data_IF_161772976569
#
_entry.id   IF_161772976569
#
_cell.length_a   1.000
_cell.length_b   1.000
_cell.length_c   1.000
_cell.angle_alpha   90.00
_cell.angle_beta   90.00
_cell.angle_gamma   90.00
#
_symmetry.space_group_name_H-M   'P 1'
#
loop_
_entity.id
_entity.type
_entity.pdbx_description
1 polymer ?
#
# COMPACT_ATOMS: atom_id res chain seq x y z
N UNK A 1 13.55 -9.34 5.57
CA UNK A 1 13.73 -10.38 4.79
C UNK A 1 12.69 -9.91 3.91
N UNK A 2 12.62 -9.79 2.50
CA UNK A 2 11.76 -9.37 1.89
C UNK A 2 11.11 -10.79 1.57
N UNK A 3 9.56 -10.23 2.21
CA UNK A 3 8.46 -11.46 1.74
C UNK A 3 7.31 -10.96 0.94
N UNK A 4 7.48 -9.67 0.11
CA UNK A 4 6.41 -8.65 -0.91
C UNK A 4 7.34 -7.60 -1.56
N UNK A 5 6.68 -8.03 -2.55
CA UNK A 5 7.48 -6.77 -4.05
C UNK A 5 6.32 -6.71 -4.88
N UNK A 6 6.94 -5.73 -5.78
CA UNK A 6 5.67 -5.08 -6.68
C UNK A 6 6.07 -5.53 -8.23
N UNK A 7 5.41 -5.76 -8.92
CA UNK A 7 5.54 -6.01 -10.39
C UNK A 7 4.08 -6.14 -10.83
N UNK A 8 3.74 -5.31 -11.58
CA UNK A 8 2.45 -4.55 -12.02
C UNK A 8 2.58 -4.76 -13.44
N UNK A 9 3.40 -4.32 -13.80
CA UNK A 9 3.58 -4.55 -15.28
C UNK A 9 3.36 -6.22 -16.41
N UNK A 10 2.95 -5.70 -17.56
CA UNK A 10 2.52 -6.65 -18.39
C UNK A 10 4.36 -7.60 -18.41
N UNK A 11 4.57 -8.70 -19.13
CA UNK A 11 5.48 -9.29 -19.78
C UNK A 11 6.13 -8.38 -20.68
N UNK A 12 5.21 -8.00 -21.70
CA UNK A 12 5.55 -7.26 -22.95
C UNK A 12 6.29 -5.62 -22.67
N UNK A 13 6.17 -4.64 -21.35
CA UNK A 13 6.50 -4.04 -20.91
C UNK A 13 7.92 -3.81 -20.17
N UNK A 14 7.68 -5.27 -19.21
CA UNK A 14 9.17 -5.56 -18.56
C UNK A 14 10.16 -5.80 -19.49
N UNK A 15 9.43 -6.95 -20.46
CA UNK A 15 10.90 -6.71 -21.94
C UNK A 15 11.50 -5.80 -22.37
N UNK A 16 10.45 -4.64 -22.65
CA UNK A 16 10.80 -3.19 -22.99
C UNK A 16 11.85 -2.65 -22.38
N UNK A 17 11.16 -2.48 -20.85
CA UNK A 17 12.28 -1.98 -20.22
C UNK A 17 13.48 -2.48 -19.75
N UNK A 18 13.93 -3.87 -20.23
CA UNK A 18 15.01 -4.50 -19.93
C UNK A 18 15.62 -4.50 -21.06
N UNK A 19 15.22 -4.33 -22.23
CA UNK A 19 15.85 -4.47 -23.50
C UNK A 19 16.51 -2.99 -23.76
N UNK A 20 15.62 -1.71 -23.47
CA UNK A 20 16.50 -0.67 -22.95
C UNK A 20 17.42 -0.44 -22.20
N UNK A 21 17.28 -1.26 -21.33
CA UNK A 21 18.83 -1.10 -20.39
C UNK A 21 19.96 -2.14 -20.72
N UNK A 22 19.52 -2.33 -21.87
CA UNK A 22 21.11 -3.24 -22.75
C UNK A 22 20.68 -4.82 -21.89
N UNK A 23 19.61 -5.27 -21.65
CA UNK A 23 19.43 -6.61 -21.59
C UNK A 23 18.47 -7.30 -22.06
N UNK A 24 18.72 -8.03 -23.42
CA UNK A 24 18.20 -9.15 -24.57
C UNK A 24 17.66 -9.83 -23.85
N UNK A 25 16.40 -9.83 -24.50
CA UNK A 25 15.03 -10.96 -24.20
C UNK A 25 15.06 -11.82 -25.32
N UNK A 26 15.39 -13.07 -25.73
CA UNK A 26 15.08 -13.85 -26.71
C UNK A 26 13.33 -14.20 -26.59
N UNK A 27 13.41 -14.55 -25.47
CA UNK A 27 12.22 -15.02 -25.48
C UNK A 27 11.06 -14.79 -23.80
N UNK A 28 9.94 -14.18 -24.12
CA UNK A 28 9.19 -13.85 -22.86
C UNK A 28 7.87 -14.57 -22.96
N UNK A 29 6.94 -14.80 -21.76
CA UNK A 29 5.53 -15.15 -21.89
C UNK A 29 4.74 -14.51 -22.52
N UNK A 30 3.33 -14.73 -22.70
CA UNK A 30 2.57 -13.48 -23.71
C UNK A 30 1.95 -13.19 -22.50
N UNK A 31 1.33 -11.74 -23.09
CA UNK A 31 0.47 -10.61 -21.66
C UNK A 31 -0.62 -11.84 -21.44
N UNK A 32 -0.86 -12.53 -21.90
CA UNK A 32 -2.16 -13.23 -21.68
C UNK A 32 -2.03 -14.63 -20.38
N UNK A 33 -0.62 -15.02 -20.76
CA UNK A 33 0.20 -16.08 -19.65
C UNK A 33 -0.24 -15.84 -17.67
N UNK A 34 -0.44 -17.08 -17.02
CA UNK A 34 -0.74 -17.27 -15.60
C UNK A 34 0.70 -16.22 -15.14
N UNK A 35 1.32 -15.11 -15.70
CA UNK A 35 2.25 -14.33 -14.95
C UNK A 35 1.17 -13.69 -13.78
N UNK A 36 1.51 -13.40 -12.77
CA UNK A 36 0.65 -12.31 -11.56
C UNK A 36 1.51 -10.93 -12.08
N UNK A 37 0.29 -9.94 -12.53
CA UNK A 37 0.35 -8.74 -12.35
C UNK A 37 -0.53 -7.84 -11.09
N UNK A 38 0.79 -7.93 -10.25
CA UNK A 38 0.42 -7.41 -8.95
C UNK A 38 1.24 -5.92 -8.20
N UNK A 39 0.48 -5.33 -7.86
CA UNK A 39 1.11 -3.93 -6.93
C UNK A 39 1.49 -4.87 -5.83
N UNK A 40 0.75 -5.53 -4.96
CA UNK A 40 0.90 -6.77 -4.15
C UNK A 40 1.32 -8.14 -4.08
N UNK A 41 2.54 -8.35 -4.68
CA UNK A 41 3.08 -9.99 -4.80
C UNK A 41 3.50 -10.23 -3.91
N UNK A 42 3.08 -11.65 -3.49
CA UNK A 42 2.98 -12.61 -2.36
C UNK A 42 4.07 -13.49 -2.60
N UNK A 43 4.23 -14.29 -1.67
CA UNK A 43 5.29 -15.89 -2.32
C UNK A 43 4.03 -17.15 -2.62
N UNK A 44 4.54 -17.67 -3.58
CA UNK A 44 3.45 -18.71 -3.67
C UNK A 44 2.49 -17.50 -5.38
N UNK A 45 2.89 -17.01 -5.81
CA UNK A 45 2.55 -16.46 -7.27
C UNK A 45 3.71 -16.49 -8.22
N UNK A 46 3.07 -16.64 -9.37
CA UNK A 46 3.71 -16.96 -10.40
C UNK A 46 4.20 -15.64 -10.87
N UNK A 47 5.79 -15.08 -11.12
CA UNK A 47 6.08 -13.85 -11.38
C UNK A 47 6.95 -14.55 -12.80
N UNK A 48 7.61 -13.11 -13.22
CA UNK A 48 8.11 -12.92 -14.28
C UNK A 48 10.27 -12.87 -13.65
N UNK A 49 11.01 -13.92 -13.79
CA UNK A 49 12.63 -14.33 -13.77
C UNK A 49 12.93 -14.28 -15.28
N UNK A 50 13.84 -13.33 -15.29
CA UNK A 50 15.15 -13.02 -16.12
C UNK A 50 16.45 -13.98 -15.84
N UNK A 51 16.37 -15.25 -16.98
CA UNK A 51 17.29 -16.39 -17.01
C UNK A 51 18.31 -16.65 -18.42
N UNK A 52 19.47 -16.96 -18.26
CA UNK A 52 20.35 -17.59 -19.60
C UNK A 52 19.57 -19.12 -19.36
N UNK A 53 19.14 -19.12 -21.09
CA UNK A 53 18.70 -20.01 -22.12
C UNK A 53 19.67 -21.09 -21.70
N UNK A 54 19.50 -22.37 -21.15
CA UNK A 54 19.89 -23.78 -20.58
C UNK A 54 19.25 -24.74 -20.32
N UNK A 55 19.45 -25.88 -20.03
CA UNK A 55 19.00 -27.15 -19.74
C UNK A 55 18.44 -27.14 -18.12
N UNK A 56 17.07 -27.31 -18.02
CA UNK A 56 16.29 -27.59 -16.77
C UNK A 56 16.96 -28.22 -15.80
N UNK A 57 18.24 -29.39 -16.03
CA UNK A 57 19.07 -30.60 -15.81
C UNK A 57 20.48 -30.25 -14.89
N UNK A 58 19.86 -29.84 -13.81
CA UNK A 58 21.40 -29.37 -13.12
C UNK A 58 21.68 -29.98 -11.89
N UNK A 59 20.85 -31.26 -11.83
CA UNK A 59 20.95 -31.28 -9.98
C UNK A 59 21.64 -33.24 -10.28
N UNK A 60 21.47 -33.67 -11.05
CA UNK A 60 22.26 -35.33 -10.74
C UNK A 60 22.61 -35.86 -12.58
N UNK A 61 23.76 -36.22 -12.34
CA UNK A 61 24.60 -37.64 -13.15
C UNK A 61 25.83 -37.49 -12.76
N UNK A 62 26.50 -37.56 -10.93
CA UNK A 62 27.40 -38.16 -10.46
C UNK A 62 27.06 -39.98 -10.65
N UNK A 63 27.49 -40.73 -11.79
CA UNK A 63 27.18 -41.98 -11.85
C UNK A 63 27.07 -42.84 -13.66
N UNK A 64 27.58 -43.22 -14.55
CA UNK A 64 27.71 -43.47 -15.43
C UNK A 64 26.51 -43.53 -16.61
N UNK A 65 26.59 -42.83 -17.18
CA UNK A 65 26.93 -42.91 -18.97
C UNK A 65 27.51 -42.21 -19.98
N UNK A 66 28.87 -42.66 -20.21
CA UNK A 66 29.75 -41.99 -21.38
C UNK A 66 28.80 -42.35 -21.99
N UNK A 67 27.79 -41.87 -22.79
CA UNK A 67 27.20 -41.70 -24.07
C UNK A 67 27.73 -39.75 -24.63
N UNK A 68 28.85 -39.81 -24.95
CA UNK A 68 29.08 -38.80 -26.13
C UNK A 68 27.64 -37.85 -26.34
N UNK A 69 27.24 -37.39 -25.65
CA UNK A 69 26.55 -36.29 -26.12
C UNK A 69 27.46 -35.46 -27.11
N UNK A 70 27.18 -35.65 -28.52
CA UNK A 70 27.58 -35.21 -29.86
C UNK A 70 27.73 -33.50 -29.40
N UNK A 71 28.89 -32.60 -28.57
CA UNK A 71 29.24 -31.59 -29.27
C UNK A 71 28.98 -31.30 -30.75
N UNK A 72 27.68 -30.93 -31.21
CA UNK A 72 27.82 -29.78 -32.45
C UNK A 72 28.66 -28.73 -32.25
N UNK A 73 29.94 -28.71 -32.35
CA UNK A 73 30.59 -27.77 -32.82
C UNK A 73 30.46 -27.21 -33.59
N UNK A 74 29.27 -26.78 -33.79
CA UNK A 74 28.48 -25.29 -34.65
C UNK A 74 29.12 -23.95 -34.14
N UNK A 75 29.64 -23.49 -34.82
CA UNK A 75 30.56 -22.01 -34.17
C UNK A 75 30.01 -21.48 -32.92
N UNK A 76 31.23 -21.47 -32.46
CA UNK A 76 31.80 -20.16 -31.41
C UNK A 76 31.69 -19.30 -32.03
N UNK A 77 30.21 -18.37 -31.89
CA UNK A 77 30.04 -17.36 -32.68
C UNK A 77 28.51 -16.40 -32.26
N UNK A 78 27.95 -17.25 -31.13
CA UNK A 78 26.55 -17.43 -30.83
C UNK A 78 26.26 -16.79 -29.02
N UNK A 79 26.07 -15.89 -29.09
CA UNK A 79 25.61 -14.75 -27.76
C UNK A 79 25.21 -15.62 -26.87
N UNK A 80 25.31 -15.62 -25.62
CA UNK A 80 24.70 -16.20 -24.63
C UNK A 80 22.99 -15.59 -24.86
N UNK A 81 21.98 -16.48 -24.94
CA UNK A 81 20.50 -16.05 -25.21
C UNK A 81 19.52 -16.35 -23.62
N UNK A 82 19.10 -15.22 -23.45
CA UNK A 82 18.19 -14.88 -22.12
C UNK A 82 16.99 -15.09 -22.69
N UNK A 83 16.22 -15.36 -21.59
CA UNK A 83 14.34 -15.34 -21.47
C UNK A 83 13.77 -15.21 -19.90
N UNK A 84 12.57 -14.24 -20.41
CA UNK A 84 12.12 -14.38 -19.30
C UNK A 84 10.88 -15.60 -19.39
N UNK A 85 11.01 -16.07 -17.49
CA UNK A 85 10.03 -17.33 -17.54
C UNK A 85 9.14 -17.09 -16.30
N UNK A 86 7.81 -17.35 -16.74
CA UNK A 86 7.00 -17.61 -15.16
C UNK A 86 7.36 -18.81 -13.98
N UNK A 87 7.45 -18.40 -13.08
CA UNK A 87 7.95 -19.23 -12.11
C UNK A 87 7.42 -18.79 -10.34
N UNK A 88 7.08 -19.95 -10.09
CA UNK A 88 6.26 -19.82 -8.81
C UNK A 88 7.58 -19.19 -7.36
N UNK A 89 7.30 -18.29 -6.52
CA UNK A 89 8.42 -17.91 -5.54
C UNK A 89 8.09 -18.57 -4.26
N UNK A 90 9.02 -19.11 -3.71
CA UNK A 90 9.16 -20.20 -3.03
C UNK A 90 9.87 -21.26 -3.49
N UNK A 91 11.15 -21.52 -3.74
CA UNK A 91 12.02 -22.83 -4.31
C UNK A 91 11.30 -24.04 -3.41
N UNK A 92 10.76 -24.90 -4.76
CA UNK A 92 11.04 -26.22 -4.44
C UNK A 92 12.02 -27.31 -5.32
N UNK A 93 12.76 -27.83 -4.26
CA UNK A 93 14.38 -28.64 -5.13
C UNK A 93 13.46 -29.50 -5.92
N UNK A 94 14.77 -29.73 -6.73
CA UNK A 94 14.14 -30.71 -7.64
C UNK A 94 14.12 -32.51 -7.30
N UNK A 95 14.58 -32.55 -6.02
CA UNK A 95 13.85 -33.86 -5.56
C UNK A 95 13.32 -34.08 -5.09
N UNK A 96 11.89 -32.98 -5.02
CA UNK A 96 10.66 -33.17 -4.03
C UNK A 96 9.84 -33.37 -4.70
N UNK A 97 9.55 -34.88 -3.90
CA UNK A 97 8.79 -35.66 -4.75
C UNK A 97 7.28 -35.33 -5.19
N UNK A 98 6.45 -34.68 -3.97
CA UNK A 98 5.31 -34.40 -3.95
C UNK A 98 5.37 -33.00 -3.54
N UNK A 99 4.23 -32.36 -4.07
CA UNK A 99 3.91 -31.20 -3.76
C UNK A 99 3.46 -30.47 -2.18
N UNK A 100 3.98 -30.20 -1.46
CA UNK A 100 4.34 -29.92 -0.23
C UNK A 100 2.69 -29.10 0.14
N UNK A 101 1.74 -29.80 0.98
CA UNK A 101 0.91 -29.44 1.83
C UNK A 101 1.13 -27.65 2.08
N UNK A 102 0.44 -26.87 2.54
CA UNK A 102 0.63 -25.60 3.20
C UNK A 102 1.14 -25.28 4.44
N UNK A 103 1.32 -26.43 4.96
CA UNK A 103 1.39 -26.73 7.02
C UNK A 103 3.55 -27.25 6.34
N UNK A 104 3.51 -27.86 5.46
CA UNK A 104 4.93 -28.76 5.32
C UNK A 104 5.88 -27.78 4.01
N UNK A 105 5.11 -26.94 3.46
CA UNK A 105 5.69 -25.61 2.82
C UNK A 105 7.02 -25.19 3.49
N UNK A 106 8.24 -25.34 2.52
CA UNK A 106 9.59 -25.20 3.22
C UNK A 106 9.68 -23.33 2.89
N UNK A 107 10.49 -22.80 4.08
CA UNK A 107 10.49 -21.35 4.03
C UNK A 107 11.32 -20.89 2.88
N UNK A 108 11.75 -21.24 1.70
CA UNK A 108 12.19 -20.62 0.85
C UNK A 108 12.35 -20.02 -0.24
N UNK A 109 12.02 -19.07 0.13
CA UNK A 109 11.26 -17.41 -0.05
C UNK A 109 12.60 -16.81 -0.72
N UNK A 110 13.54 -16.81 0.49
CA UNK A 110 14.54 -16.28 0.40
C UNK A 110 15.73 -16.63 0.65
N UNK A 111 17.04 -16.70 0.35
CA UNK A 111 18.25 -17.39 0.51
C UNK A 111 19.19 -16.24 1.09
N UNK A 112 19.65 -16.70 1.84
CA UNK A 112 20.88 -15.62 2.41
C UNK A 112 22.19 -15.66 1.83
N UNK A 113 22.72 -14.66 1.71
CA UNK A 113 23.88 -14.58 1.05
C UNK A 113 25.19 -15.79 1.78
N UNK A 114 24.99 -15.72 3.04
CA UNK A 114 26.07 -16.24 3.91
C UNK A 114 25.50 -17.30 3.73
N UNK A 115 25.00 -18.65 3.29
CA UNK A 115 24.26 -19.65 3.21
C UNK A 115 24.71 -20.62 2.02
N UNK A 116 25.79 -18.91 1.23
CA UNK A 116 26.25 -19.76 -0.08
C UNK A 116 27.88 -20.12 -0.19
N UNK A 117 28.24 -19.38 0.77
CA UNK A 117 29.77 -19.36 1.06
C UNK A 117 29.85 -21.00 1.35
N UNK A 118 29.37 -21.63 1.73
CA UNK A 118 29.72 -23.07 2.00
C UNK A 118 29.24 -24.02 0.56
N UNK A 119 29.80 -25.39 0.39
CA UNK A 119 29.00 -26.45 -0.36
C UNK A 119 27.94 -27.24 0.24
N UNK A 120 27.31 -26.79 1.56
CA UNK A 120 26.52 -27.01 2.72
C UNK A 120 24.74 -27.10 2.57
N UNK A 121 24.21 -27.78 2.87
CA UNK A 121 22.81 -27.89 2.70
C UNK A 121 21.94 -27.54 1.57
N UNK A 122 20.76 -27.21 1.04
CA UNK A 122 20.17 -27.31 -0.14
C UNK A 122 20.22 -26.86 -1.39
N UNK A 123 21.29 -25.31 -1.05
CA UNK A 123 20.98 -24.54 -2.14
C UNK A 123 22.54 -24.67 -3.05
N UNK A 124 23.45 -25.84 -2.45
CA UNK A 124 24.05 -26.47 -3.30
C UNK A 124 24.46 -26.23 -5.06
N UNK A 125 23.28 -26.95 -5.08
CA UNK A 125 23.04 -27.56 -6.83
C UNK A 125 22.61 -26.46 -7.28
N UNK A 126 21.41 -25.35 -6.98
CA UNK A 126 20.97 -24.82 -7.49
C UNK A 126 22.21 -23.10 -7.63
N UNK A 127 23.03 -23.03 -6.65
CA UNK A 127 24.15 -21.79 -7.26
C UNK A 127 25.14 -22.54 -8.46
N UNK A 128 25.76 -23.32 -8.52
CA UNK A 128 26.15 -23.76 -9.52
C UNK A 128 25.79 -23.46 -10.68
N UNK A 129 24.24 -23.63 -11.40
CA UNK A 129 23.88 -23.09 -12.47
C UNK A 129 22.49 -22.94 -12.55
N UNK A 130 21.70 -22.46 -11.44
CA UNK A 130 20.31 -22.17 -11.54
C UNK A 130 20.72 -20.77 -10.40
N UNK A 131 21.22 -20.14 -11.68
CA UNK A 131 21.27 -18.40 -10.50
C UNK A 131 20.40 -18.04 -12.21
N UNK A 132 19.32 -17.04 -11.21
CA UNK A 132 18.25 -16.01 -11.96
C UNK A 132 18.52 -14.87 -11.38
N UNK A 133 17.92 -13.39 -12.32
CA UNK A 133 17.37 -12.75 -11.37
C UNK A 133 15.97 -12.24 -11.88
N UNK A 134 14.99 -12.17 -10.24
CA UNK A 134 13.92 -11.69 -10.26
C UNK A 134 13.83 -10.39 -10.71
N UNK A 135 12.48 -10.00 -11.68
CA UNK A 135 11.99 -8.33 -11.57
C UNK A 135 10.98 -8.07 -11.04
N UNK A 136 11.55 -6.46 -10.60
CA UNK A 136 10.33 -5.89 -9.44
C UNK A 136 10.57 -4.77 -9.87
N UNK A 137 9.09 -3.78 -9.66
CA UNK A 137 9.23 -2.73 -9.90
C UNK A 137 10.21 -2.12 -8.31
N UNK A 138 10.07 -2.58 -7.57
CA UNK A 138 10.29 -2.19 -5.66
C UNK A 138 9.84 -3.58 -4.82
N UNK A 139 10.28 -3.30 -3.81
CA UNK A 139 9.66 -4.56 -2.81
C UNK A 139 9.47 -4.02 -2.05
N UNK A 140 8.48 -4.12 -0.61
CA UNK A 140 7.83 -3.68 0.81
C UNK A 140 8.84 -4.55 1.79
N UNK A 141 9.02 -3.92 2.70
CA UNK A 141 9.99 -4.43 4.04
C UNK A 141 8.92 -3.37 5.45
N UNK A 142 8.72 -4.04 6.73
CA UNK A 142 8.04 -3.20 7.63
C UNK A 142 8.93 -2.71 8.65
N UNK A 143 9.08 -1.64 8.71
CA UNK A 143 9.46 -0.92 10.24
C UNK A 143 8.97 -1.46 11.33
N UNK A 144 9.19 -1.72 12.09
CA UNK A 144 9.00 -2.60 13.63
C UNK A 144 8.93 -1.45 14.27
N UNK A 145 8.21 -0.85 14.85
CA UNK A 145 7.96 0.00 16.03
C UNK A 145 7.45 -0.71 17.77
N UNK A 146 7.67 -0.08 18.60
CA UNK A 146 7.51 -0.40 19.63
C UNK A 146 7.68 -2.34 19.92
N UNK A 147 8.78 -2.41 19.74
CA UNK A 147 8.99 -3.86 20.04
C UNK A 147 8.27 -4.93 19.01
N UNK A 148 7.86 -4.33 17.85
CA UNK A 148 7.39 -4.95 16.96
C UNK A 148 5.38 -5.04 16.86
N UNK A 149 5.10 -4.54 17.93
CA UNK A 149 3.71 -4.27 18.01
C UNK A 149 3.02 -3.40 16.92
N UNK A 150 3.89 -2.29 16.38
CA UNK A 150 3.16 -1.81 15.04
C UNK A 150 4.56 -1.99 14.15
N UNK A 151 3.54 -2.41 13.19
CA UNK A 151 4.70 -2.82 11.74
C UNK A 151 3.90 -1.57 10.37
N UNK A 152 4.98 -0.66 10.48
CA UNK A 152 4.77 0.33 9.21
C UNK A 152 5.16 -0.39 7.47
N UNK A 153 4.73 -0.64 6.85
CA UNK A 153 5.00 -0.68 5.55
C UNK A 153 5.97 0.40 4.73
N UNK A 154 6.65 -0.28 4.51
CA UNK A 154 7.75 0.72 3.24
C UNK A 154 7.64 0.31 2.17
N UNK A 155 7.77 0.99 0.99
CA UNK A 155 8.25 0.75 -0.44
C UNK A 155 9.31 1.39 -0.50
N UNK A 156 10.07 0.17 -1.14
CA UNK A 156 11.92 0.36 -1.26
C UNK A 156 11.97 0.34 -3.38
N UNK A 157 12.01 1.32 -4.12
CA UNK A 157 12.53 0.99 -5.62
C UNK A 157 13.71 2.34 -5.93
N UNK A 158 14.27 1.53 -7.06
CA UNK A 158 15.25 2.48 -7.66
C UNK A 158 15.01 3.70 -7.63
N UNK A 159 16.00 4.65 -7.67
CA UNK A 159 15.72 6.01 -7.57
C UNK A 159 15.25 7.06 -8.79
N UNK A 160 16.53 5.99 -9.57
CA UNK A 160 16.21 5.98 -11.40
C UNK A 160 15.00 6.00 -12.00
N UNK A 161 14.12 5.13 -11.33
CA UNK A 161 12.79 4.75 -12.07
C UNK A 161 12.79 3.68 -13.10
N UNK A 162 14.38 2.57 -12.96
CA UNK A 162 14.63 1.48 -13.69
C UNK A 162 14.05 0.56 -12.65
N UNK A 163 13.55 -0.58 -13.40
CA UNK A 163 13.23 -2.13 -12.79
C UNK A 163 14.10 -2.60 -11.80
N UNK A 164 14.49 -3.27 -10.59
CA UNK A 164 15.10 -3.56 -9.82
C UNK A 164 15.48 -5.33 -10.07
N UNK A 165 16.57 -5.51 -10.45
CA UNK A 165 16.99 -6.74 -10.57
C UNK A 165 17.76 -7.48 -9.27
N UNK A 166 16.66 -8.16 -8.85
CA UNK A 166 17.26 -8.93 -7.86
C UNK A 166 17.83 -10.21 -8.11
N UNK A 167 19.03 -10.19 -7.45
CA UNK A 167 19.59 -11.68 -7.80
C UNK A 167 18.66 -12.88 -6.78
N UNK A 168 18.80 -13.92 -7.76
CA UNK A 168 18.01 -15.16 -7.33
C UNK A 168 18.49 -16.83 -7.99
N UNK A 169 18.01 -17.67 -7.06
CA UNK A 169 18.28 -18.86 -7.98
C UNK A 169 17.01 -19.88 -8.26
N UNK A 170 16.95 -20.44 -8.78
CA UNK A 170 15.74 -21.13 -9.58
C UNK A 170 16.04 -23.08 -9.28
N UNK A 171 15.01 -23.66 -9.08
CA UNK A 171 15.29 -25.10 -9.22
C UNK A 171 13.57 -25.35 -10.39
N UNK A 172 13.54 -26.60 -10.45
CA UNK A 172 12.57 -26.75 -11.53
C UNK A 172 12.04 -28.60 -11.02
N UNK A 173 10.66 -28.80 -9.95
CA UNK A 173 10.44 -30.10 -10.41
C UNK A 173 9.48 -30.39 -10.60
N UNK A 174 9.39 -32.43 -11.20
CA UNK A 174 8.40 -32.72 -11.89
C UNK A 174 7.66 -33.92 -10.76
N UNK A 175 6.69 -33.21 -10.11
CA UNK A 175 6.14 -34.00 -9.21
C UNK A 175 5.54 -35.60 -9.85
N UNK A 176 5.53 -36.74 -9.36
CA UNK A 176 5.30 -37.79 -9.48
C UNK A 176 4.13 -38.12 -9.85
N UNK A 177 2.68 -36.78 -9.25
CA UNK A 177 1.39 -36.74 -9.42
C UNK A 177 0.76 -35.62 -10.46
N UNK A 178 1.77 -34.93 -11.43
CA UNK A 178 1.52 -34.07 -11.92
C UNK A 178 2.48 -34.12 -13.10
N UNK A 179 1.60 -33.92 -14.55
CA UNK A 179 2.51 -33.93 -15.98
C UNK A 179 3.27 -32.57 -16.66
N UNK A 180 3.12 -31.57 -15.76
CA UNK A 180 4.61 -30.43 -16.23
C UNK A 180 5.07 -30.39 -15.46
N UNK A 181 6.77 -29.54 -15.09
CA UNK A 181 7.16 -29.67 -14.46
C UNK A 181 6.67 -27.79 -13.59
N UNK A 182 7.20 -27.85 -12.57
CA UNK A 182 6.56 -26.85 -11.61
C UNK A 182 8.05 -25.67 -11.43
N UNK A 183 7.95 -25.19 -11.81
CA UNK A 183 9.47 -23.83 -12.12
C UNK A 183 9.28 -22.89 -10.82
N UNK A 184 10.04 -22.86 -9.96
CA UNK A 184 10.58 -21.85 -8.75
C UNK A 184 11.63 -21.27 -8.84
N UNK A 185 11.20 -20.13 -7.83
CA UNK A 185 12.78 -19.25 -6.81
C UNK A 185 12.66 -18.65 -6.24
N UNK A 186 13.66 -18.52 -5.60
CA UNK A 186 14.22 -17.55 -4.42
C UNK A 186 14.94 -16.17 -4.36
N UNK A 187 14.83 -15.11 -3.24
CA UNK A 187 15.10 -14.20 -3.67
C UNK A 187 16.80 -14.49 -3.21
N UNK A 188 17.60 -13.99 -3.15
CA UNK A 188 19.17 -13.54 -2.59
C UNK A 188 18.73 -12.26 -1.42
N UNK A 189 19.48 -12.63 -0.14
CA UNK A 189 19.45 -11.60 0.49
C UNK A 189 20.25 -10.76 0.90
N UNK A 190 21.27 -10.03 1.36
CA UNK A 190 22.23 -9.49 2.08
C UNK A 190 22.34 -8.51 3.25
N UNK A 191 23.26 -8.10 3.65
CA UNK A 191 22.85 -7.13 4.96
C UNK A 191 22.76 -6.12 3.95
N UNK A 192 21.92 -5.22 5.06
CA UNK A 192 21.42 -4.13 4.39
C UNK A 192 22.54 -2.29 4.09
N UNK A 193 22.08 -1.89 3.31
CA UNK A 193 23.23 -0.83 3.23
C UNK A 193 22.81 0.04 4.07
N UNK A 194 23.54 1.37 4.39
CA UNK A 194 22.81 2.37 5.25
C UNK A 194 21.28 3.54 5.26
N UNK A 195 21.17 3.50 3.91
CA UNK A 195 19.94 4.09 3.49
C UNK A 195 18.65 3.37 4.03
N UNK A 196 18.61 1.78 3.88
CA UNK A 196 17.90 0.67 4.50
C UNK A 196 17.76 0.21 6.05
N UNK A 197 18.98 0.14 7.19
CA UNK A 197 19.28 -0.27 7.97
C UNK A 197 18.21 0.47 9.08
N UNK A 198 17.96 1.48 8.76
CA UNK A 198 17.15 1.65 9.81
C UNK A 198 15.46 0.74 9.77
N UNK A 199 15.27 -0.06 8.63
CA UNK A 199 13.83 -0.05 8.39
C UNK A 199 14.02 -1.67 8.99
N UNK A 200 15.19 -2.73 8.49
CA UNK A 200 15.46 -3.71 8.46
C UNK A 200 17.13 -3.86 8.19
N UNK A 201 17.38 -5.01 9.31
CA UNK A 201 18.78 -5.50 8.96
C UNK A 201 19.40 -6.11 7.22
N UNK A 202 17.97 -6.72 6.89
CA UNK A 202 18.73 -7.06 5.47
C UNK A 202 17.66 -6.59 4.23
N UNK A 203 18.34 -6.99 3.36
CA UNK A 203 17.83 -6.24 1.88
C UNK A 203 17.85 -7.39 0.95
N UNK A 204 17.38 -7.49 -0.31
CA UNK A 204 17.61 -8.16 -1.66
C UNK A 204 18.78 -8.05 -2.09
N UNK A 205 19.52 -8.46 -2.59
CA UNK A 205 20.81 -8.38 -3.59
C UNK A 205 20.55 -8.23 -5.05
N UNK A 206 20.74 -6.60 -4.74
CA UNK A 206 20.15 -5.52 -6.25
C UNK A 206 21.31 -5.79 -7.18
N UNK A 207 21.62 -6.07 -8.04
CA UNK A 207 22.06 -5.94 -9.25
C UNK A 207 21.94 -5.00 -9.85
N UNK A 208 23.06 -4.15 -10.86
CA UNK A 208 22.52 -2.91 -11.95
C UNK A 208 22.61 -3.45 -13.25
N UNK A 209 21.05 -2.79 -14.27
CA UNK A 209 20.94 -3.58 -15.53
C UNK A 209 21.66 -3.24 -16.05
N UNK A 210 22.20 -4.21 -17.39
CA UNK A 210 22.89 -4.17 -18.35
C UNK A 210 24.77 -3.95 -17.88
N UNK A 211 24.73 -4.60 -16.89
CA UNK A 211 26.24 -4.80 -16.30
C UNK A 211 26.86 -5.93 -16.30
N UNK A 212 28.02 -5.57 -16.24
CA UNK A 212 28.85 -6.99 -16.54
C UNK A 212 28.48 -7.87 -15.22
N UNK A 213 28.26 -7.38 -13.88
CA UNK A 213 27.82 -8.13 -12.67
C UNK A 213 26.26 -9.36 -13.29
N UNK A 214 25.70 -8.41 -13.61
CA UNK A 214 24.44 -9.46 -14.24
C UNK A 214 25.31 -10.37 -15.42
N UNK A 215 25.95 -10.13 -16.16
CA UNK A 215 26.74 -10.54 -17.18
C UNK A 215 27.10 -11.88 -16.53
N UNK A 216 28.31 -11.94 -15.28
CA UNK A 216 28.70 -12.78 -14.79
C UNK A 216 28.18 -13.44 -13.88
N UNK A 217 26.98 -13.58 -13.29
CA UNK A 217 25.39 -13.80 -12.81
C UNK A 217 25.11 -15.07 -13.65
N UNK A 218 24.79 -14.33 -14.42
CA UNK A 218 23.80 -15.05 -15.33
C UNK A 218 25.02 -16.06 -16.32
N UNK A 219 26.24 -16.35 -16.53
CA UNK A 219 27.08 -17.03 -17.33
C UNK A 219 27.12 -18.95 -16.98
N UNK A 220 26.32 -19.07 -18.23
CA UNK A 220 25.73 -20.63 -18.13
C UNK A 220 27.16 -21.37 -18.09
N UNK A 221 27.94 -21.30 -19.03
CA UNK A 221 29.13 -21.67 -18.66
C UNK A 221 30.06 -21.48 -17.74
N UNK A 222 30.03 -20.84 -16.45
CA UNK A 222 30.53 -20.53 -14.77
C UNK A 222 29.48 -22.14 -14.10
N UNK A 223 29.97 -23.22 -14.10
CA UNK A 223 29.20 -23.97 -13.30
C UNK A 223 29.53 -24.67 -12.07
N UNK A 224 30.94 -23.73 -11.67
CA UNK A 224 31.10 -24.02 -10.11
C UNK A 224 31.15 -22.59 -9.47
N UNK A 225 30.84 -22.02 -7.65
CA UNK A 225 30.65 -21.45 -7.21
C UNK A 225 31.85 -20.84 -7.28
N UNK A 226 32.30 -19.63 -7.44
CA UNK A 226 33.83 -19.03 -7.03
C UNK A 226 33.33 -17.44 -6.45
N UNK A 227 34.81 -17.39 -5.99
CA UNK A 227 34.69 -16.14 -4.93
C UNK A 227 34.41 -14.62 -5.51
N UNK A 228 34.33 -14.91 -6.93
CA UNK A 228 33.81 -13.70 -7.83
C UNK A 228 32.24 -13.52 -7.81
N UNK A 229 31.75 -14.82 -8.03
CA UNK A 229 30.12 -14.79 -7.86
C UNK A 229 29.83 -14.21 -6.65
N UNK A 230 30.34 -14.73 -5.39
CA UNK A 230 30.16 -14.15 -4.21
C UNK A 230 30.21 -12.86 -4.01
N UNK A 231 31.31 -12.51 -4.32
CA UNK A 231 31.57 -11.04 -4.27
C UNK A 231 30.44 -10.21 -4.98
N UNK A 232 29.63 -10.18 -5.47
CA UNK A 232 28.43 -9.93 -6.36
C UNK A 232 27.08 -9.61 -5.39
N UNK A 233 27.37 -10.59 -4.30
CA UNK A 233 26.59 -11.01 -3.29
C UNK A 233 26.70 -9.92 -2.00
N UNK A 234 26.63 -8.41 -2.68
CA UNK A 234 27.08 -7.26 -1.65
C UNK A 234 25.83 -6.49 -1.41
N UNK A 235 25.51 -5.44 -0.57
CA UNK A 235 24.47 -4.35 -0.23
C UNK A 235 24.64 -3.80 -1.75
N UNK A 236 23.17 -2.71 -1.49
CA UNK A 236 23.55 -2.35 -3.10
C UNK A 236 23.98 -0.78 -3.02
N UNK A 237 24.73 -0.43 -3.58
CA UNK A 237 25.62 1.08 -3.70
C UNK A 237 24.59 2.30 -4.53
N UNK A 238 23.66 2.16 -5.37
CA UNK A 238 23.14 2.73 -5.86
C UNK A 238 22.24 4.07 -4.94
N UNK A 239 21.17 4.82 -5.77
CA UNK A 239 20.42 5.43 -5.06
C UNK A 239 18.88 4.86 -5.29
N UNK A 240 18.45 4.68 -3.82
CA UNK A 240 17.26 3.98 -3.57
C UNK A 240 15.98 4.88 -3.18
N UNK A 241 14.76 5.19 -3.25
CA UNK A 241 14.06 5.71 -2.63
C UNK A 241 13.07 4.83 -1.93
N UNK A 242 13.06 5.53 -0.71
CA UNK A 242 12.10 4.23 0.55
C UNK A 242 11.18 5.50 1.04
N UNK A 243 10.07 4.91 1.26
CA UNK A 243 8.76 5.47 1.81
C UNK A 243 7.51 4.81 2.34
N UNK A 244 7.49 5.26 3.68
CA UNK A 244 6.03 4.43 4.08
C UNK A 244 4.68 4.49 3.43
N UNK A 245 3.83 3.21 3.18
CA UNK A 245 2.73 2.91 2.68
C UNK A 245 1.36 3.15 3.38
N UNK A 246 0.46 2.33 2.32
CA UNK A 246 -0.79 1.81 3.15
C UNK A 246 -0.37 0.99 4.26
N UNK A 247 -0.89 0.68 5.44
CA UNK A 247 -1.48 -0.27 5.97
C UNK A 247 -1.77 -1.56 5.39
N UNK A 248 -2.80 -1.20 4.32
CA UNK A 248 -3.43 -1.98 3.85
C UNK A 248 -2.49 -3.24 2.88
N UNK A 249 -1.79 -3.08 2.48
CA UNK A 249 -0.38 -3.85 1.71
C UNK A 249 -0.54 -4.90 2.56
N UNK A 250 -0.25 -5.00 3.73
CA UNK A 250 0.07 -5.96 4.52
C UNK A 250 -1.33 -7.18 4.31
N UNK A 251 -2.44 -6.99 4.15
CA UNK A 251 -3.13 -8.08 3.61
C UNK A 251 -2.99 -8.80 2.74
N UNK A 252 -2.69 -9.66 2.73
CA UNK A 252 -2.64 -10.73 1.23
C UNK A 252 -3.44 -10.64 0.15
N UNK A 253 -3.79 -10.49 -1.01
CA UNK A 253 -4.95 -10.20 -1.66
C UNK A 253 -5.80 -9.07 -2.08
N UNK A 254 -5.06 -7.76 -1.51
CA UNK A 254 -5.17 -6.32 -1.26
C UNK A 254 -4.49 -5.86 -2.46
N UNK A 255 -4.98 -5.70 -3.74
CA UNK A 255 -4.07 -5.07 -4.74
C UNK A 255 -4.42 -4.12 -5.62
N UNK A 256 -3.80 -2.66 -5.23
CA UNK A 256 -3.91 -1.53 -5.68
C UNK A 256 -3.13 -0.55 -6.02
N UNK A 257 -2.67 0.55 -7.01
CA UNK A 257 -1.74 1.42 -7.87
C UNK A 257 -1.26 2.09 -6.85
N UNK A 258 -2.38 2.42 -5.78
CA UNK A 258 -2.08 3.32 -4.44
C UNK A 258 -0.77 2.96 -3.54
N UNK A 259 -0.46 1.93 -3.81
CA UNK A 259 0.15 0.99 -2.54
C UNK A 259 2.06 1.86 -3.49
N UNK A 260 2.21 1.57 -4.86
CA UNK A 260 3.51 2.41 -5.31
C UNK A 260 3.33 3.69 -5.11
N UNK A 261 2.52 4.52 -4.73
CA UNK A 261 2.01 6.13 -4.67
C UNK A 261 2.73 6.33 -3.18
N UNK A 262 4.09 7.57 -3.39
CA UNK A 262 4.50 7.79 -2.28
C UNK A 262 3.17 9.12 -1.74
N UNK A 263 3.04 8.67 -0.57
CA UNK A 263 1.81 9.45 0.07
C UNK A 263 2.43 10.88 0.14
N UNK A 264 2.07 11.84 -0.01
CA UNK A 264 2.01 13.41 0.34
C UNK A 264 2.75 13.04 1.32
N UNK A 265 3.77 14.41 2.09
CA UNK A 265 4.32 14.21 3.12
C UNK A 265 2.89 14.78 4.28
N UNK A 266 2.54 14.07 5.28
CA UNK A 266 1.88 14.63 6.15
C UNK A 266 1.92 15.91 6.22
N UNK A 267 1.72 17.15 5.73
CA UNK A 267 2.09 18.78 6.34
C UNK A 267 0.94 18.14 8.23
N UNK A 268 1.63 18.42 8.78
CA UNK A 268 1.19 18.49 10.36
C UNK A 268 -0.33 19.41 10.03
N UNK A 269 -1.44 18.78 10.39
CA UNK A 269 -2.22 19.72 10.39
C UNK A 269 -1.86 21.24 11.72
N UNK A 270 -1.78 22.28 10.54
CA UNK A 270 -1.06 23.50 11.75
C UNK A 270 -1.64 23.43 12.96
N UNK A 271 -1.87 23.94 13.99
CA UNK A 271 -2.10 24.08 15.02
C UNK A 271 -3.03 22.78 15.79
N UNK A 272 -2.90 21.70 15.46
CA UNK A 272 -3.75 20.52 15.78
C UNK A 272 -4.34 20.66 17.04
N UNK A 273 -3.49 21.32 17.89
CA UNK A 273 -4.15 21.15 19.29
C UNK A 273 -5.52 22.54 19.60
N UNK A 274 -5.68 23.48 18.50
CA UNK A 274 -6.56 24.27 18.52
C UNK A 274 -7.29 23.82 18.27
N UNK A 275 -7.55 22.74 16.88
CA UNK A 275 -8.36 22.06 16.29
C UNK A 275 -9.13 21.21 16.93
N UNK A 276 -8.31 20.49 18.23
CA UNK A 276 -9.07 19.44 18.71
C UNK A 276 -9.76 20.10 19.92
N UNK A 277 -9.02 21.55 20.22
CA UNK A 277 -9.73 22.27 21.55
C UNK A 277 -11.49 22.50 20.95
N UNK A 278 -11.20 23.21 19.81
CA UNK A 278 -12.87 23.62 18.98
C UNK A 278 -13.20 22.20 18.78
N UNK A 279 -13.18 21.11 18.40
CA UNK A 279 -13.86 19.96 18.37
C UNK A 279 -14.39 19.62 19.45
N UNK A 280 -13.95 19.65 20.49
CA UNK A 280 -14.09 19.21 22.14
C UNK A 280 -14.90 20.27 22.59
N UNK A 281 -14.59 21.42 22.71
CA UNK A 281 -15.46 22.58 22.98
C UNK A 281 -17.22 22.81 21.96
N UNK A 282 -17.20 22.22 21.13
CA UNK A 282 -18.36 21.72 20.43
C UNK A 282 -19.46 21.01 20.54
N UNK A 283 -18.36 19.73 20.95
CA UNK A 283 -18.84 18.39 21.56
C UNK A 283 -19.84 18.74 22.90
N UNK A 284 -19.16 19.66 23.35
CA UNK A 284 -19.20 19.51 25.53
C UNK A 284 -20.17 20.06 25.25
N UNK A 285 -20.70 21.65 24.38
CA UNK A 285 -21.64 22.28 24.46
C UNK A 285 -22.86 21.91 23.59
N UNK A 286 -22.57 20.63 22.76
CA UNK A 286 -23.84 20.21 21.92
C UNK A 286 -24.59 19.36 23.02
N UNK A 287 -23.24 18.58 23.68
CA UNK A 287 -23.99 17.60 25.04
C UNK A 287 -25.02 17.95 26.19
N UNK A 288 -24.13 19.18 26.62
CA UNK A 288 -25.18 19.57 27.73
C UNK A 288 -26.01 20.59 26.75
N UNK A 289 -26.17 20.73 25.81
CA UNK A 289 -28.01 21.05 25.30
C UNK A 289 -29.05 19.97 24.93
N UNK A 290 -28.55 18.58 25.20
CA UNK A 290 -28.99 17.60 24.85
C UNK A 290 -29.43 16.83 26.41
N UNK A 291 -31.31 16.59 26.05
CA UNK A 291 -31.48 15.82 27.15
C UNK A 291 -30.59 14.73 27.57
N UNK A 292 -30.79 14.57 28.87
CA UNK A 292 -30.18 13.47 29.85
C UNK A 292 -31.46 12.34 29.35
N UNK A 293 -31.44 11.67 28.84
CA UNK A 293 -32.06 10.37 28.85
C UNK A 293 -32.11 9.64 30.25
N UNK A 294 -32.89 10.16 31.27
CA UNK A 294 -32.70 9.21 32.42
C UNK A 294 -33.61 7.77 32.03
N UNK A 295 -33.30 6.69 32.28
CA UNK A 295 -34.60 5.57 32.80
C UNK A 295 -35.17 5.93 33.75
N UNK A 296 -36.52 5.73 33.60
CA UNK A 296 -37.09 5.58 34.37
C UNK A 296 -37.72 6.53 35.80
N UNK A 297 -38.87 6.82 35.64
CA UNK A 297 -40.18 7.18 36.22
C UNK A 297 -40.88 6.37 36.15
N UNK A 298 -41.38 5.44 37.11
CA UNK A 298 -42.71 4.17 36.61
C UNK A 298 -44.12 5.23 36.44
N UNK A 299 -45.29 4.65 35.73
CA UNK A 299 -46.40 5.05 36.00
C UNK A 299 -47.02 5.18 36.87
N UNK A 300 -47.29 6.17 37.88
CA UNK A 300 -48.15 6.14 39.12
C UNK A 300 -49.29 7.04 38.31
N UNK A 301 -50.60 6.13 38.47
CA UNK A 301 -52.22 6.93 38.04
C UNK A 301 -52.40 7.60 38.81
N UNK A 302 -52.65 9.01 38.54
CA UNK A 302 -53.14 9.28 40.10
C UNK A 302 -53.90 10.92 38.88
N UNK A 303 -55.17 11.23 38.86
CA UNK A 303 -55.66 12.22 38.05
C UNK A 303 -55.47 13.51 39.30
N UNK A 304 -54.88 14.52 38.98
CA UNK A 304 -55.71 15.85 39.55
C UNK A 304 -55.34 16.67 38.54
N UNK A 305 -56.04 17.85 38.41
CA UNK A 305 -56.04 19.01 37.65
C UNK A 305 -54.81 19.83 38.07
N UNK A 306 -54.21 20.75 37.15
CA UNK A 306 -54.34 22.35 37.09
C UNK A 306 -52.67 22.70 37.54
N UNK A 307 -51.54 22.85 37.31
CA UNK A 307 -50.83 22.50 37.45
C UNK A 307 -49.64 23.15 35.95
N UNK A 308 -49.28 24.67 35.76
CA UNK A 308 -48.44 24.79 34.69
C UNK A 308 -47.07 24.34 34.72
N UNK A 309 -47.00 22.87 33.97
CA UNK A 309 -45.21 22.71 33.96
C UNK A 309 -44.84 23.43 33.49
N UNK A 310 -43.52 23.78 34.48
CA UNK A 310 -42.23 24.88 34.10
C UNK A 310 -41.72 24.44 32.74
N UNK A 311 -41.80 25.64 31.58
CA UNK A 311 -41.23 25.49 30.55
C UNK A 311 -39.57 25.00 31.08
N UNK A 312 -38.98 23.59 30.42
CA UNK A 312 -37.45 23.48 30.62
C UNK A 312 -36.71 25.09 30.13
N UNK A 313 -36.22 25.35 30.96
CA UNK A 313 -35.15 26.63 30.70
C UNK A 313 -34.22 25.98 29.16
N UNK A 314 -34.39 26.16 28.34
CA UNK A 314 -34.06 25.60 27.09
C UNK A 314 -32.85 25.92 26.97
N UNK A 315 -31.61 26.38 27.63
CA UNK A 315 -30.40 27.32 27.38
C UNK A 315 -29.63 27.03 28.59
N UNK A 316 -28.31 25.91 28.59
CA UNK A 316 -27.51 25.82 29.83
C UNK A 316 -26.44 27.21 29.46
N UNK A 317 -26.19 27.43 30.35
CA UNK A 317 -25.23 28.79 30.92
C UNK A 317 -24.15 28.10 30.02
N UNK A 318 -23.42 26.90 30.96
CA UNK A 318 -22.42 26.30 30.70
C UNK A 318 -22.18 26.20 29.26
N UNK A 319 -22.99 25.82 28.11
CA UNK A 319 -23.25 25.47 27.15
C UNK A 319 -22.95 26.62 25.91
N UNK A 320 -23.74 28.08 26.42
CA UNK A 320 -23.65 28.98 25.57
C UNK A 320 -21.86 29.45 25.89
N UNK A 321 -21.59 28.94 27.06
CA UNK A 321 -19.80 29.69 27.59
C UNK A 321 -18.97 29.15 26.47
N UNK A 322 -19.39 27.84 26.20
CA UNK A 322 -18.66 26.82 25.43
C UNK A 322 -18.68 27.22 23.99
N UNK A 323 -19.32 27.67 23.26
CA UNK A 323 -20.05 28.37 22.27
C UNK A 323 -19.26 29.24 21.80
N UNK A 324 -18.81 30.45 23.26
CA UNK A 324 -18.18 31.41 23.16
C UNK A 324 -16.98 31.46 22.70
N UNK A 325 -16.40 30.25 24.04
CA UNK A 325 -15.01 29.78 24.14
C UNK A 325 -14.76 29.20 22.45
N UNK A 326 -15.23 28.67 21.57
CA UNK A 326 -15.31 27.80 20.21
C UNK A 326 -14.87 29.22 19.53
N UNK A 327 -15.97 30.32 19.45
CA UNK A 327 -15.75 31.53 18.75
C UNK A 327 -14.50 31.70 18.71
N UNK A 328 -14.49 32.52 20.20
CA UNK A 328 -12.71 32.73 20.83
C UNK A 328 -11.50 32.06 20.09
N UNK A 329 -11.53 30.81 20.37
CA UNK A 329 -10.18 29.74 20.02
C UNK A 329 -10.22 30.14 18.56
N UNK A 330 -11.06 29.52 17.92
CA UNK A 330 -11.23 30.03 16.03
C UNK A 330 -10.83 31.24 15.70
N UNK A 331 -11.38 32.57 16.19
CA UNK A 331 -10.58 33.43 15.96
C UNK A 331 -9.33 34.24 16.07
N UNK A 332 -8.80 33.95 17.28
CA UNK A 332 -7.62 33.72 17.94
C UNK A 332 -6.32 32.75 17.56
N UNK A 333 -6.84 31.67 16.86
CA UNK A 333 -6.31 30.81 16.23
C UNK A 333 -5.72 31.04 14.99
N UNK A 334 -6.59 32.30 14.49
CA UNK A 334 -6.79 32.26 12.84
C UNK A 334 -7.85 30.67 11.94
N UNK A 335 -8.49 29.75 12.87
CA UNK A 335 -8.59 29.07 12.36
C UNK A 335 -10.06 28.92 11.59
N UNK A 336 -10.15 28.81 10.17
CA UNK A 336 -11.33 28.50 9.32
C UNK A 336 -12.12 27.29 9.76
N UNK A 337 -13.36 27.55 11.02
CA UNK A 337 -14.54 26.62 11.34
C UNK A 337 -14.92 25.80 9.95
N UNK A 338 -14.84 24.86 9.59
CA UNK A 338 -16.01 23.54 8.80
C UNK A 338 -17.53 24.54 8.75
N UNK A 339 -17.72 24.67 7.60
CA UNK A 339 -18.90 24.60 7.15
C UNK A 339 -20.49 24.32 8.07
N UNK A 340 -20.42 23.23 7.87
CA UNK A 340 -20.96 22.35 9.03
C UNK A 340 -21.56 23.09 10.20
N UNK A 341 -20.22 23.36 11.29
CA UNK A 341 -19.76 23.47 12.02
C UNK A 341 -20.54 25.19 12.15
N UNK A 342 -20.09 26.12 11.11
CA UNK A 342 -20.61 27.28 11.25
C UNK A 342 -22.22 27.76 11.15
N UNK A 343 -22.75 26.39 10.86
CA UNK A 343 -23.87 26.77 10.17
C UNK A 343 -24.74 25.75 11.31
N UNK A 344 -24.38 24.94 12.24
CA UNK A 344 -24.52 24.69 13.43
C UNK A 344 -25.10 25.51 15.03
N UNK A 345 -24.11 27.07 14.51
CA UNK A 345 -24.05 28.00 15.88
C UNK A 345 -24.81 29.62 15.34
N UNK A 346 -25.87 29.61 16.33
CA UNK A 346 -25.96 31.45 15.75
C UNK A 346 -25.03 32.01 16.01
N UNK A 347 -25.05 33.19 14.81
CA UNK A 347 -23.93 34.27 14.38
C UNK A 347 -24.12 35.39 15.51
N UNK A 348 -25.05 35.29 16.54
CA UNK A 348 -25.06 36.61 17.25
C UNK A 348 -24.35 36.41 18.62
N UNK A 349 -25.11 35.46 19.38
CA UNK A 349 -25.23 34.72 20.53
C UNK A 349 -24.00 33.55 20.30
N UNK A 350 -23.70 33.02 20.04
CA UNK A 350 -22.69 31.64 19.91
C UNK A 350 -23.20 30.70 20.44
N UNK A 351 -24.74 30.62 20.59
CA UNK A 351 -25.10 29.37 20.62
C UNK A 351 -25.60 27.67 19.81
N UNK A 352 -25.20 27.26 20.03
CA UNK A 352 -25.82 25.55 18.89
C UNK A 352 -27.02 25.51 19.04
N UNK A 353 -27.31 25.76 17.57
CA UNK A 353 -28.84 25.24 17.02
C UNK A 353 -28.99 24.12 16.81
N UNK A 354 -29.83 23.50 17.64
CA UNK A 354 -30.32 22.33 17.55
C UNK A 354 -32.01 22.51 17.14
N UNK A 355 -32.84 22.08 15.94
CA UNK A 355 -34.10 21.93 15.97
C UNK A 355 -34.70 21.36 17.04
N UNK A 356 -35.67 22.13 17.15
CA UNK A 356 -37.02 21.56 18.21
C UNK A 356 -36.35 22.40 19.81
N UNK A 357 -35.34 22.50 19.84
CA UNK A 357 -34.44 22.76 21.46
C UNK A 357 -33.78 24.21 21.53
N UNK A 358 -32.99 24.38 20.71
CA UNK A 358 -32.23 25.78 20.89
C UNK A 358 -32.80 26.61 19.75
N UNK A 359 -33.48 26.28 18.46
CA UNK A 359 -33.33 26.89 17.29
C UNK A 359 -34.83 26.21 16.70
N UNK A 360 -35.43 27.04 15.93
CA UNK A 360 -37.22 26.78 15.22
C UNK A 360 -36.44 26.85 13.92
N UNK A 361 -36.93 25.91 13.14
CA UNK A 361 -36.48 25.97 11.54
C UNK A 361 -38.05 25.58 10.89
N UNK A 362 -37.74 26.96 10.10
CA UNK A 362 -39.09 26.85 9.15
C UNK A 362 -38.84 27.15 7.30
N UNK A 363 -39.18 26.46 6.74
CA UNK A 363 -39.03 27.00 5.06
C UNK A 363 -40.16 28.27 4.81
N UNK A 364 -39.20 29.20 3.88
CA UNK A 364 -39.79 30.58 3.53
C UNK A 364 -39.29 30.41 1.94
N UNK A 365 -40.27 30.43 0.64
CA UNK A 365 -40.36 31.08 -0.78
C UNK A 365 -41.12 32.02 -0.64
N UNK A 366 -39.73 33.13 -1.00
CA UNK A 366 -40.34 34.40 -1.34
C UNK A 366 -40.85 34.67 -2.88
N UNK A 367 -41.11 33.64 -3.48
CA UNK A 367 -41.52 33.63 -5.11
C UNK A 367 -42.87 34.05 -5.37
N UNK A 368 -42.93 34.28 -6.37
CA UNK A 368 -44.76 34.94 -6.36
C UNK A 368 -45.31 33.66 -6.00
N UNK A 369 -46.95 33.76 -5.57
CA UNK A 369 -47.58 32.43 -4.63
C UNK A 369 -46.45 31.04 -4.57
N UNK A 370 -45.70 31.35 -4.05
CA UNK A 370 -44.38 30.14 -3.99
C UNK A 370 -43.97 28.89 -5.14
N UNK A 371 -44.49 29.30 -5.95
CA UNK A 371 -44.42 28.98 -7.48
C UNK A 371 -43.06 28.00 -7.66
N UNK A 372 -42.18 28.43 -7.22
CA UNK A 372 -40.17 28.46 -7.47
C UNK A 372 -40.13 27.23 -6.60
N UNK A 373 -39.93 25.96 -6.81
CA UNK A 373 -39.06 25.09 -5.97
C UNK A 373 -37.35 25.30 -5.72
N UNK A 374 -37.10 26.23 -5.97
CA UNK A 374 -35.09 26.63 -6.43
C UNK A 374 -35.09 27.77 -5.32
N UNK A 375 -36.55 28.57 -5.02
CA UNK A 375 -36.35 29.50 -4.28
C UNK A 375 -36.38 29.69 -2.52
N UNK A 376 -36.86 28.34 -2.29
CA UNK A 376 -36.59 27.52 -1.29
C UNK A 376 -36.00 27.83 -0.50
N UNK A 377 -36.12 28.68 1.15
CA UNK A 377 -34.89 29.56 2.01
C UNK A 377 -35.12 28.77 3.35
N UNK A 378 -34.27 27.14 3.37
CA UNK A 378 -34.33 27.00 5.15
C UNK A 378 -34.34 28.08 6.05
N UNK A 379 -34.96 28.78 6.93
CA UNK A 379 -34.55 29.47 7.73
C UNK A 379 -34.85 28.95 9.40
N UNK A 380 -33.60 29.30 10.13
CA UNK A 380 -33.34 28.52 11.01
C UNK A 380 -33.24 30.02 12.32
N UNK A 381 -33.88 30.01 13.44
CA UNK A 381 -34.22 31.10 14.05
C UNK A 381 -33.85 30.45 15.48
N UNK A 382 -32.65 31.24 16.14
CA UNK A 382 -32.63 31.15 17.58
C UNK A 382 -33.39 31.61 18.51
N UNK A 383 -34.14 30.29 19.32
CA UNK A 383 -34.77 30.71 20.84
C UNK A 383 -34.15 31.42 21.48
N UNK A 384 -33.34 31.96 22.14
CA UNK A 384 -32.33 33.25 22.83
C UNK A 384 -32.45 34.34 22.21
N UNK A 385 -31.97 34.33 20.93
CA UNK A 385 -31.68 35.48 20.16
C UNK A 385 -32.39 36.25 19.28
N UNK A 386 -33.26 35.55 19.04
CA UNK A 386 -34.07 35.74 17.56
C UNK A 386 -33.43 35.57 16.28
N UNK A 387 -31.99 35.07 16.37
CA UNK A 387 -30.89 35.73 15.07
C UNK A 387 -31.38 35.05 14.17
N UNK A 388 -31.81 35.12 12.76
CA UNK A 388 -31.84 34.12 11.81
C UNK A 388 -30.73 33.94 10.87
N UNK A 389 -30.65 32.66 10.46
CA UNK A 389 -29.47 32.14 9.90
C UNK A 389 -30.57 31.70 8.13
N UNK A 390 -29.93 31.93 7.06
CA UNK A 390 -30.94 31.37 5.99
C UNK A 390 -30.45 30.30 4.97
N UNK A 391 -30.61 29.05 4.54
CA UNK A 391 -29.98 28.56 3.49
C UNK A 391 -30.67 28.20 2.09
N UNK A 392 -30.05 28.39 1.23
CA UNK A 392 -30.92 27.94 0.11
C UNK A 392 -31.53 26.39 0.34
N UNK A 393 -32.22 26.16 -0.39
CA UNK A 393 -32.78 24.54 -0.70
C UNK A 393 -33.04 23.95 -1.96
N UNK A 394 -32.55 23.25 -2.75
CA UNK A 394 -32.52 22.89 -4.25
C UNK A 394 -31.51 23.27 -4.99
N UNK A 395 -31.27 24.69 -4.92
CA UNK A 395 -29.96 25.55 -5.46
C UNK A 395 -28.59 24.39 -5.67
N UNK A 396 -28.73 24.34 -7.01
CA UNK A 396 -27.42 23.51 -7.23
C UNK A 396 -26.10 24.43 -7.21
N UNK A 397 -24.64 23.69 -6.72
CA UNK A 397 -23.68 24.52 -6.05
C UNK A 397 -23.18 25.56 -7.71
N UNK A 398 -23.07 26.55 -6.72
CA UNK A 398 -22.40 27.80 -8.13
C UNK A 398 -21.05 27.18 -8.30
N UNK A 399 -20.75 26.75 -9.71
CA UNK A 399 -19.70 26.81 -10.72
C UNK A 399 -18.36 27.23 -9.51
N UNK A 400 -17.20 27.13 -9.04
CA UNK A 400 -16.32 27.70 -8.82
C UNK A 400 -15.71 28.55 -9.80
N UNK A 401 -15.21 29.97 -9.20
CA UNK A 401 -15.09 30.79 -10.37
C UNK A 401 -13.63 30.56 -11.22
N UNK A 402 -13.28 29.79 -11.18
CA UNK A 402 -12.01 28.71 -12.38
C UNK A 402 -13.06 28.73 -13.39
N UNK A 403 -13.79 27.57 -12.84
CA UNK A 403 -15.11 26.80 -13.81
C UNK A 403 -15.19 27.45 -14.73
N UNK A 404 -15.98 28.69 -13.99
CA UNK A 404 -17.04 29.36 -14.87
C UNK A 404 -15.93 29.97 -15.52
N UNK A 405 -14.91 30.45 -15.63
CA UNK A 405 -14.07 31.08 -16.32
C UNK A 405 -13.82 30.29 -17.94
N UNK A 406 -13.75 29.12 -17.70
CA UNK A 406 -13.80 28.18 -18.42
C UNK A 406 -14.91 27.25 -19.21
N UNK A 407 -15.67 27.90 -18.84
CA UNK A 407 -17.20 27.40 -19.18
C UNK A 407 -17.75 28.24 -20.27
N UNK A 408 -17.32 29.84 -20.63
CA UNK A 408 -17.39 31.09 -21.05
C UNK A 408 -16.35 30.98 -22.05
#
# INVERSE_FOLDING_TARGET
>A
MCGRYALALRPSQVRQQLEQSQMPVAEAPDDDSDVRQSYNFAPGYHGLVYRADGPDTGGQQDGKTESEAQLTTEGATGGTKYKLQSMQWGLVPFWTKRNPDYGSKMKTINCRDDSLFEDRGMWTTMKKKKRCIIVAQGFYEWLKKNGGKEKIPHFTKRKDGQLMCLAGLWDCVQFEDASEKLFTYTIITTDSNKQLNFLHDRMPVILDNGSDDIRTWLDPTRTKWSKDLQSLLRPYEGELECYPVSKDVGKVGNNSPSFLVKPPKAKGIPNKHLHARSTFLYHAATYLTLPIMTPDSHASSGVTQGEKQPKPSSHSPLALQLGSDLQQVSRKGQLRLAVDLKRSMCKSCNTILIPGRTATQNMENQSRDGKKPWADVLVVTCNLCAGKKRFPVGASKQLEKAKRKAAL
#
